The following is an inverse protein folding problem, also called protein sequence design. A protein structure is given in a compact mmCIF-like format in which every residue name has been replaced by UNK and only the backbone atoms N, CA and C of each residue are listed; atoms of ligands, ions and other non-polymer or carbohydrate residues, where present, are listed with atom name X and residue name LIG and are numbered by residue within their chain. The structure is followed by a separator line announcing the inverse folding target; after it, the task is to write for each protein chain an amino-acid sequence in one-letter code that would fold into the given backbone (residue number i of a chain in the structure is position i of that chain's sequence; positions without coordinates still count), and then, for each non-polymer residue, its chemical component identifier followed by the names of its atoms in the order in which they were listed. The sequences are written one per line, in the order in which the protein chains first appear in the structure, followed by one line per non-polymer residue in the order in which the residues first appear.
data_IF_397610446085
#
_entry.id   IF_397610446085
#
_cell.length_a   1.000
_cell.length_b   1.000
_cell.length_c   1.000
_cell.angle_alpha   90.00
_cell.angle_beta   90.00
_cell.angle_gamma   90.00
#
_symmetry.space_group_name_H-M   'P 1'
#
loop_
_entity.id
_entity.type
_entity.pdbx_description
1 polymer ?
#
# COMPACT_ATOMS: atom_id res chain seq x y z
N UNK A 1 11.46 -23.68 7.61
CA UNK A 1 9.73 -23.46 7.14
C UNK A 1 9.88 -22.99 5.80
N UNK A 2 8.81 -23.38 4.66
CA UNK A 2 8.84 -22.43 3.97
C UNK A 2 8.71 -20.68 3.72
N UNK A 3 8.74 -20.21 2.83
CA UNK A 3 8.42 -18.52 2.88
C UNK A 3 7.07 -18.11 3.69
N UNK A 4 6.24 -19.00 3.15
CA UNK A 4 4.57 -18.56 3.49
C UNK A 4 4.67 -19.39 4.90
N UNK A 5 5.05 -20.15 5.15
CA UNK A 5 5.06 -20.47 6.38
C UNK A 5 5.80 -19.64 7.70
N UNK A 6 7.23 -19.16 7.17
CA UNK A 6 7.42 -18.69 8.21
C UNK A 6 7.07 -17.22 8.33
N UNK A 7 6.36 -16.57 7.30
CA UNK A 7 5.66 -15.31 7.19
C UNK A 7 4.23 -15.15 8.24
N UNK A 8 3.44 -16.31 7.89
CA UNK A 8 2.47 -16.97 8.43
C UNK A 8 2.07 -17.12 10.34
N UNK A 9 3.53 -17.68 10.18
CA UNK A 9 3.94 -17.37 11.77
C UNK A 9 4.24 -16.48 12.68
N UNK A 10 5.07 -15.54 12.10
CA UNK A 10 5.16 -14.56 12.57
C UNK A 10 3.88 -13.63 12.54
N UNK A 11 2.67 -13.25 11.26
CA UNK A 11 1.98 -12.76 11.69
C UNK A 11 0.85 -13.74 12.74
N UNK A 12 1.15 -14.60 12.70
CA UNK A 12 0.00 -15.15 14.06
C UNK A 12 0.69 -14.84 15.51
N UNK A 13 2.07 -14.06 15.31
CA UNK A 13 2.77 -14.08 16.81
C UNK A 13 3.22 -14.83 17.01
N UNK A 14 3.76 -15.75 16.19
CA UNK A 14 4.64 -16.92 16.22
C UNK A 14 6.09 -16.57 16.26
N UNK A 15 6.95 -17.85 16.82
CA UNK A 15 8.64 -17.97 16.67
C UNK A 15 8.95 -18.33 15.35
N UNK A 16 9.31 -18.59 14.00
CA UNK A 16 9.53 -19.12 12.96
C UNK A 16 11.12 -19.35 13.06
N UNK A 17 11.50 -20.50 12.01
CA UNK A 17 12.77 -20.56 12.26
C UNK A 17 13.87 -19.48 12.07
N UNK A 18 13.75 -18.21 11.63
CA UNK A 18 14.57 -16.97 10.86
C UNK A 18 13.52 -16.23 11.15
N UNK A 19 14.16 -14.70 11.06
CA UNK A 19 13.33 -13.44 10.33
C UNK A 19 13.27 -13.49 8.86
N UNK A 20 11.46 -13.39 8.53
CA UNK A 20 11.31 -13.73 7.19
C UNK A 20 12.12 -12.47 6.37
N UNK A 21 12.41 -12.39 5.28
CA UNK A 21 12.90 -10.98 4.54
C UNK A 21 11.62 -11.11 3.41
N UNK A 22 10.96 -9.85 3.79
CA UNK A 22 10.00 -10.08 3.21
C UNK A 22 10.26 -8.33 2.13
N UNK A 23 10.93 -8.26 1.17
CA UNK A 23 11.38 -7.27 0.41
C UNK A 23 9.93 -7.03 -0.70
N UNK A 24 9.74 -5.66 -0.48
CA UNK A 24 8.74 -4.89 -1.36
C UNK A 24 9.34 -4.98 -2.52
N UNK A 25 9.05 -5.39 -3.45
CA UNK A 25 9.07 -5.12 -5.18
C UNK A 25 8.21 -4.48 -5.76
N UNK A 26 8.70 -3.74 -6.74
CA UNK A 26 7.71 -3.24 -7.91
C UNK A 26 8.42 -3.31 -9.16
N UNK A 27 7.35 -2.99 -10.48
CA UNK A 27 7.98 -3.43 -11.79
C UNK A 27 8.93 -2.57 -12.15
N UNK A 28 8.97 -1.25 -11.07
CA UNK A 28 10.64 -0.56 -11.76
C UNK A 28 11.73 -0.98 -11.42
N UNK A 29 11.55 -1.74 -10.30
CA UNK A 29 12.70 -2.69 -9.92
C UNK A 29 12.82 -4.32 -10.72
N UNK A 30 11.94 -4.67 -10.64
CA UNK A 30 11.50 -6.07 -11.73
C UNK A 30 12.22 -5.63 -13.52
N UNK A 31 11.72 -4.31 -13.95
CA UNK A 31 12.34 -4.06 -14.95
C UNK A 31 14.01 -3.27 -15.51
N UNK A 32 14.62 -2.88 -14.35
CA UNK A 32 15.62 -2.64 -14.06
C UNK A 32 16.65 -4.25 -13.81
N UNK A 33 16.13 -5.32 -13.12
CA UNK A 33 16.84 -6.16 -13.01
C UNK A 33 16.78 -7.40 -14.33
N UNK A 34 15.62 -7.23 -15.06
CA UNK A 34 15.38 -8.03 -15.94
C UNK A 34 15.64 -7.53 -17.53
N UNK A 35 16.04 -6.26 -17.30
CA UNK A 35 16.47 -5.21 -18.04
C UNK A 35 14.91 -5.08 -19.42
N UNK A 36 14.16 -5.24 -18.89
CA UNK A 36 12.66 -5.44 -20.10
C UNK A 36 11.85 -4.56 -19.21
N UNK A 37 10.47 -4.00 -20.04
CA UNK A 37 9.41 -3.93 -19.58
C UNK A 37 8.38 -5.35 -19.80
N UNK A 38 7.20 -4.53 -19.39
CA UNK A 38 6.24 -5.43 -19.11
C UNK A 38 5.67 -6.57 -17.93
N UNK A 39 6.87 -5.67 -17.30
CA UNK A 39 6.46 -7.07 -15.67
C UNK A 39 5.90 -7.33 -14.97
N UNK A 40 5.30 -8.31 -14.91
CA UNK A 40 4.27 -8.79 -13.94
C UNK A 40 4.33 -8.51 -12.24
N UNK A 41 3.67 -7.74 -11.75
CA UNK A 41 4.11 -7.65 -10.48
C UNK A 41 3.91 -9.23 -9.39
N UNK A 42 3.46 -10.26 -9.88
CA UNK A 42 2.84 -11.15 -9.06
C UNK A 42 3.97 -12.02 -9.16
N UNK A 43 3.99 -12.21 -10.75
CA UNK A 43 4.80 -13.80 -11.52
C UNK A 43 6.44 -13.08 -11.30
N UNK A 44 6.72 -12.10 -11.85
CA UNK A 44 7.82 -11.88 -12.24
C UNK A 44 8.82 -11.42 -10.56
N UNK A 45 7.59 -11.01 -9.64
CA UNK A 45 8.29 -11.01 -8.09
C UNK A 45 8.76 -12.42 -7.71
N UNK A 46 7.92 -13.24 -7.91
CA UNK A 46 8.03 -14.87 -7.89
C UNK A 46 9.24 -15.29 -8.39
N UNK A 47 9.55 -15.05 -9.15
CA UNK A 47 10.62 -15.58 -10.08
C UNK A 47 11.68 -14.84 -9.01
N UNK A 48 11.64 -13.45 -9.00
CA UNK A 48 13.01 -12.68 -8.11
C UNK A 48 13.29 -13.51 -6.53
N UNK A 49 11.96 -13.83 -6.26
CA UNK A 49 12.05 -14.16 -4.74
C UNK A 49 12.60 -15.59 -4.76
N UNK A 50 12.70 -16.08 -5.92
CA UNK A 50 13.22 -17.81 -6.16
C UNK A 50 14.38 -18.05 -6.34
N UNK A 51 14.93 -16.55 -7.35
CA UNK A 51 16.33 -16.38 -7.80
C UNK A 51 17.22 -15.75 -6.33
N UNK A 52 16.83 -14.89 -5.53
CA UNK A 52 17.64 -14.28 -4.67
C UNK A 52 17.39 -14.81 -3.28
N UNK A 53 16.47 -15.89 -3.14
CA UNK A 53 16.12 -16.45 -2.13
C UNK A 53 15.58 -15.76 -0.78
N UNK A 54 14.64 -15.09 -1.05
CA UNK A 54 13.89 -13.66 0.01
C UNK A 54 12.30 -14.31 0.25
N UNK A 55 11.49 -14.13 1.04
CA UNK A 55 10.31 -14.38 1.54
C UNK A 55 9.62 -13.71 0.42
N UNK A 56 8.80 -14.14 0.11
CA UNK A 56 7.59 -12.92 -0.71
C UNK A 56 6.30 -12.44 -0.15
N UNK A 57 5.90 -11.15 -0.12
CA UNK A 57 4.99 -10.86 0.05
C UNK A 57 4.09 -10.04 -1.14
N UNK A 58 3.30 -10.12 -1.54
CA UNK A 58 3.12 -9.45 -2.78
C UNK A 58 2.49 -8.37 -2.61
N UNK A 59 2.21 -7.00 -3.76
CA UNK A 59 1.80 -6.02 -3.24
C UNK A 59 0.90 -5.87 -4.72
N UNK A 60 0.77 -6.50 -5.72
CA UNK A 60 -0.16 -6.18 -6.41
C UNK A 60 -1.57 -5.82 -6.23
N UNK A 61 -2.03 -4.76 -7.32
CA UNK A 61 -3.56 -3.97 -7.11
C UNK A 61 -4.52 -5.78 -7.77
N UNK A 62 -5.76 -5.40 -6.99
CA UNK A 62 -6.54 -5.92 -7.37
C UNK A 62 -7.25 -5.30 -9.18
N UNK A 63 -7.13 -4.32 -9.00
CA UNK A 63 -7.61 -4.00 -10.50
C UNK A 63 -6.80 -2.52 -10.37
N UNK A 64 -6.24 -2.27 -11.54
CA UNK A 64 -5.46 -1.20 -12.50
C UNK A 64 -5.80 0.18 -11.68
N UNK A 65 -7.08 0.19 -12.13
CA UNK A 65 -8.24 1.89 -11.71
C UNK A 65 -8.97 1.47 -10.81
N UNK A 66 -9.77 2.13 -10.02
CA UNK A 66 -10.56 2.52 -9.01
C UNK A 66 -12.19 1.92 -9.83
N UNK A 67 -12.89 1.21 -9.49
CA UNK A 67 -14.29 1.04 -9.68
C UNK A 67 -14.77 2.50 -10.39
N UNK A 68 -14.99 3.67 -10.30
CA UNK A 68 -15.79 4.58 -10.65
C UNK A 68 -14.81 4.97 -11.85
N UNK A 69 -13.79 4.48 -12.62
CA UNK A 69 -12.69 5.06 -13.41
C UNK A 69 -13.39 3.69 -14.54
N UNK A 70 -13.55 2.43 -14.24
CA UNK A 70 -12.56 1.81 -15.14
C UNK A 70 -13.74 1.63 -16.33
N UNK A 71 -14.72 1.48 -16.40
CA UNK A 71 -16.34 1.36 -17.56
C UNK A 71 -17.21 2.38 -17.19
N UNK A 72 -17.75 2.22 -18.36
CA UNK A 72 -19.40 2.98 -18.35
C UNK A 72 -20.78 2.25 -17.99
N UNK A 73 -21.33 2.62 -17.37
CA UNK A 73 -22.35 2.24 -16.93
C UNK A 73 -23.60 2.89 -17.15
N UNK A 74 -24.74 2.53 -17.14
CA UNK A 74 -26.36 3.08 -17.15
C UNK A 74 -26.11 4.49 -16.22
N UNK A 75 -26.28 5.91 -16.72
CA UNK A 75 -25.89 6.64 -16.03
C UNK A 75 -24.99 7.37 -15.34
N UNK A 76 -23.80 6.74 -15.86
CA UNK A 76 -22.77 6.81 -15.96
C UNK A 76 -21.39 6.60 -16.82
N UNK A 77 -21.18 7.61 -17.78
CA UNK A 77 -20.80 7.30 -18.81
C UNK A 77 -19.37 7.76 -18.61
N UNK A 78 -18.12 6.91 -18.84
CA UNK A 78 -16.98 7.70 -18.81
C UNK A 78 -16.25 7.67 -19.68
N UNK A 79 -15.39 8.78 -20.11
CA UNK A 79 -14.15 9.34 -21.11
C UNK A 79 -13.50 9.72 -21.00
N UNK A 80 -12.02 9.25 -21.10
CA UNK A 80 -10.47 9.14 -20.93
C UNK A 80 -9.99 9.74 -22.49
N UNK A 81 -9.31 10.82 -22.08
CA UNK A 81 -8.16 11.10 -22.84
C UNK A 81 -7.09 11.29 -22.54
N UNK A 82 -5.76 11.20 -23.18
CA UNK A 82 -4.83 11.71 -22.68
C UNK A 82 -4.47 12.65 -23.73
N UNK A 83 -3.32 13.77 -23.11
CA UNK A 83 -2.45 14.79 -23.65
C UNK A 83 -1.30 14.99 -23.17
N UNK A 84 -0.28 15.20 -24.50
CA UNK A 84 0.85 15.64 -24.42
C UNK A 84 1.26 17.11 -24.07
N UNK A 85 1.59 17.90 -22.94
CA UNK A 85 1.62 18.88 -23.47
C UNK A 85 2.94 19.85 -22.61
N UNK A 86 3.98 20.08 -23.14
CA UNK A 86 5.00 20.41 -23.10
C UNK A 86 6.19 19.18 -22.68
N UNK A 87 6.67 19.29 -21.18
CA UNK A 87 7.31 18.07 -20.13
C UNK A 87 6.26 17.44 -19.66
N UNK A 88 5.04 17.57 -19.86
CA UNK A 88 3.77 16.51 -19.22
C UNK A 88 2.72 15.60 -19.72
N UNK A 89 2.38 14.55 -19.11
CA UNK A 89 1.22 14.13 -19.74
C UNK A 89 0.33 14.18 -18.75
N UNK A 90 -1.06 14.34 -19.03
CA UNK A 90 -2.28 14.79 -18.50
C UNK A 90 -3.49 13.90 -18.58
N UNK A 91 -3.95 13.25 -17.96
CA UNK A 91 -5.13 12.16 -18.15
C UNK A 91 -6.18 13.25 -17.84
N UNK A 92 -7.50 13.54 -18.45
CA UNK A 92 -8.41 13.98 -18.58
C UNK A 92 -9.33 12.39 -18.48
N UNK A 93 -10.38 12.91 -17.60
CA UNK A 93 -11.45 11.73 -16.94
C UNK A 93 -12.70 13.04 -16.97
N UNK A 94 -13.64 12.53 -17.50
CA UNK A 94 -15.02 12.84 -17.34
C UNK A 94 -16.09 11.99 -17.25
N UNK A 95 -16.88 12.36 -16.31
CA UNK A 95 -17.90 11.26 -16.59
C UNK A 95 -19.26 11.90 -16.47
N UNK A 96 -20.34 11.92 -17.13
CA UNK A 96 -21.28 12.46 -17.67
C UNK A 96 -22.72 11.59 -16.71
N UNK A 97 -23.42 12.08 -16.21
CA UNK A 97 -24.68 11.29 -15.40
C UNK A 97 -25.64 12.12 -15.95
N UNK A 98 -27.11 11.64 -15.68
CA UNK A 98 -28.12 12.73 -15.95
C UNK A 98 -28.25 13.90 -15.13
N UNK A 99 -27.73 14.26 -13.94
CA UNK A 99 -27.48 15.27 -12.87
C UNK A 99 -26.64 16.30 -13.27
N UNK A 100 -25.49 15.90 -14.32
CA UNK A 100 -24.01 17.08 -14.60
C UNK A 100 -23.07 15.98 -14.91
N UNK A 101 -21.69 16.42 -15.02
CA UNK A 101 -20.55 16.21 -15.42
C UNK A 101 -19.60 16.32 -14.38
N UNK A 102 -18.96 15.13 -14.17
CA UNK A 102 -17.82 15.21 -13.23
C UNK A 102 -16.48 15.31 -13.89
N UNK A 103 -15.69 15.57 -13.34
CA UNK A 103 -13.87 15.80 -14.00
C UNK A 103 -12.81 16.02 -13.69
N UNK A 104 -12.18 15.01 -13.55
CA UNK A 104 -10.60 14.97 -12.94
C UNK A 104 -9.60 14.96 -13.88
N UNK A 105 -8.05 15.47 -13.50
CA UNK A 105 -7.27 16.06 -14.42
C UNK A 105 -6.08 15.41 -13.73
N UNK A 106 -5.21 14.21 -14.33
CA UNK A 106 -3.97 13.77 -13.33
C UNK A 106 -3.07 14.43 -14.30
N UNK A 107 -1.76 14.40 -13.42
CA UNK A 107 -0.58 14.84 -14.86
C UNK A 107 0.51 14.34 -13.84
N UNK A 108 1.70 13.66 -15.09
CA UNK A 108 3.15 13.23 -14.50
C UNK A 108 3.81 14.06 -15.59
N UNK A 109 5.51 13.87 -14.98
CA UNK A 109 5.95 14.79 -16.05
C UNK A 109 6.01 13.37 -17.07
N UNK A 110 6.60 13.50 -18.35
CA UNK A 110 6.72 13.09 -20.00
C UNK A 110 7.90 12.60 -19.79
N UNK A 111 8.24 11.39 -20.37
CA UNK A 111 9.64 11.47 -20.74
C UNK A 111 9.73 9.43 -21.79
N UNK A 112 9.92 9.46 -22.58
CA UNK A 112 9.85 8.69 -23.87
C UNK A 112 10.35 7.77 -23.58
N UNK A 113 11.58 7.43 -22.78
CA UNK A 113 12.46 6.58 -21.78
C UNK A 113 12.13 6.36 -21.05
N UNK A 114 11.17 6.30 -20.00
CA UNK A 114 10.25 5.93 -19.40
C UNK A 114 8.91 5.20 -19.68
N UNK A 115 9.26 3.72 -19.48
CA UNK A 115 8.42 2.69 -20.07
C UNK A 115 7.25 2.12 -18.90
N UNK A 116 8.20 2.34 -17.33
CA UNK A 116 7.05 1.93 -16.65
C UNK A 116 7.60 2.62 -15.13
N UNK A 117 6.52 2.79 -14.47
CA UNK A 117 6.53 3.79 -13.09
C UNK A 117 6.47 5.17 -12.91
N UNK A 118 5.22 5.50 -13.96
CA UNK A 118 5.17 6.97 -14.03
C UNK A 118 4.06 7.34 -13.07
N UNK A 119 4.23 7.91 -11.74
CA UNK A 119 3.19 8.24 -10.93
C UNK A 119 2.45 9.68 -11.81
N UNK A 120 1.08 9.14 -11.31
CA UNK A 120 0.53 10.48 -12.00
C UNK A 120 -0.20 10.72 -10.43
N UNK A 121 -0.30 12.42 -10.23
CA UNK A 121 -0.92 13.12 -9.21
C UNK A 121 -2.39 13.47 -9.56
N UNK A 122 -3.57 14.04 -9.26
CA UNK A 122 -4.34 14.55 -9.43
C UNK A 122 -4.14 16.18 -9.21
N UNK A 123 -4.43 16.59 -10.70
CA UNK A 123 -4.20 18.12 -10.09
C UNK A 123 -5.54 19.21 -10.73
N UNK A 124 -6.82 18.46 -10.83
CA UNK A 124 -8.22 18.70 -10.83
C UNK A 124 -9.14 17.40 -9.81
N UNK A 125 -9.58 17.88 -9.27
CA UNK A 125 -10.63 16.93 -8.26
C UNK A 125 -11.79 16.77 -8.97
N UNK A 126 -12.37 15.73 -8.53
CA UNK A 126 -13.75 15.24 -9.16
C UNK A 126 -14.76 15.64 -8.09
N UNK A 127 -14.16 16.14 -6.89
CA UNK A 127 -15.30 16.44 -5.92
C UNK A 127 -14.80 17.75 -5.40
N UNK A 128 -15.14 18.91 -5.86
CA UNK A 128 -14.89 20.14 -5.38
C UNK A 128 -15.99 20.92 -4.41
N UNK A 129 -17.39 20.23 -5.04
CA UNK A 129 -18.37 21.02 -4.14
C UNK A 129 -19.26 20.09 -3.49
N UNK A 130 -20.31 20.45 -2.52
CA UNK A 130 -21.36 19.38 -1.90
C UNK A 130 -22.11 18.28 -3.23
N UNK A 131 -22.50 19.63 -4.01
CA UNK A 131 -23.37 19.25 -5.36
C UNK A 131 -22.28 18.17 -6.21
N UNK A 132 -21.38 18.13 -6.57
CA UNK A 132 -20.29 17.02 -6.59
C UNK A 132 -20.19 15.93 -6.13
N UNK A 133 -20.42 15.99 -4.68
CA UNK A 133 -20.95 14.08 -4.34
C UNK A 133 -22.03 13.96 -4.17
N UNK A 134 -23.09 15.06 -4.33
CA UNK A 134 -24.18 14.14 -4.04
C UNK A 134 -24.56 13.78 -6.01
N UNK A 135 -23.98 13.96 -6.84
CA UNK A 135 -23.81 13.74 -8.39
C UNK A 135 -22.88 12.69 -7.99
N UNK A 136 -21.55 12.41 -7.78
CA UNK A 136 -21.26 11.25 -7.69
C UNK A 136 -21.70 10.16 -6.60
N UNK A 137 -22.28 10.33 -5.51
CA UNK A 137 -23.21 9.28 -4.49
C UNK A 137 -24.42 8.73 -5.59
N UNK A 138 -25.13 9.39 -6.02
CA UNK A 138 -26.22 9.38 -6.75
C UNK A 138 -26.27 8.33 -7.86
N UNK A 139 -25.44 8.69 -8.47
CA UNK A 139 -24.91 7.67 -9.93
C UNK A 139 -24.03 6.83 -10.04
N UNK A 140 -23.00 7.01 -9.22
CA UNK A 140 -22.15 5.76 -8.90
C UNK A 140 -22.18 4.32 -8.97
N UNK A 141 -22.22 3.52 -9.85
CA UNK A 141 -22.96 2.76 -10.09
C UNK A 141 -22.18 1.45 -9.16
N UNK A 142 -23.11 0.23 -8.28
CA UNK A 142 -23.02 -0.60 -8.00
C UNK A 142 -22.16 -1.93 -8.49
N UNK A 143 -20.95 -1.89 -7.69
CA UNK A 143 -20.05 -3.59 -7.92
C UNK A 143 -21.24 -4.36 -8.41
N UNK A 144 -21.11 -4.86 -10.03
CA UNK A 144 -21.50 -5.81 -10.57
C UNK A 144 -20.79 -7.75 -10.43
N UNK A 145 -21.35 -8.31 -10.36
CA UNK A 145 -21.28 -9.54 -10.03
C UNK A 145 -19.56 -9.98 -10.97
N UNK A 146 -19.68 -9.11 -11.93
CA UNK A 146 -18.62 -9.99 -13.14
C UNK A 146 -17.27 -9.09 -12.40
N UNK A 147 -17.37 -7.58 -11.47
CA UNK A 147 -16.43 -7.20 -11.11
C UNK A 147 -15.61 -7.81 -9.89
N UNK A 148 -16.73 -8.72 -9.18
CA UNK A 148 -16.21 -9.85 -7.77
C UNK A 148 -15.54 -10.87 -8.44
N UNK A 149 -16.39 -11.72 -9.66
CA UNK A 149 -15.28 -12.79 -10.31
C UNK A 149 -14.17 -12.44 -10.94
N UNK A 150 -14.22 -11.46 -11.52
CA UNK A 150 -12.66 -10.90 -11.49
C UNK A 150 -11.71 -10.83 -10.63
N UNK A 151 -11.89 -10.26 -9.52
CA UNK A 151 -11.15 -10.09 -8.05
C UNK A 151 -10.83 -11.85 -8.27
N UNK A 152 -11.24 -12.48 -7.65
CA UNK A 152 -11.45 -14.00 -7.44
C UNK A 152 -10.42 -14.35 -8.46
N UNK A 153 -10.47 -14.48 -9.55
CA UNK A 153 -9.54 -15.05 -10.72
C UNK A 153 -8.18 -14.28 -10.59
N UNK A 154 -7.97 -12.82 -10.62
CA UNK A 154 -6.43 -12.61 -10.06
C UNK A 154 -6.18 -12.59 -8.57
N UNK A 155 -6.79 -13.16 -7.96
CA UNK A 155 -6.49 -13.68 -6.60
C UNK A 155 -6.18 -15.38 -6.98
N UNK A 156 -6.97 -15.70 -7.40
CA UNK A 156 -6.54 -17.49 -7.88
C UNK A 156 -5.32 -17.53 -8.69
N UNK A 157 -5.07 -16.80 -9.42
CA UNK A 157 -3.35 -16.66 -10.57
C UNK A 157 -2.55 -16.03 -9.70
N UNK A 158 -2.99 -15.34 -8.75
CA UNK A 158 -1.78 -14.82 -8.05
C UNK A 158 -1.08 -16.00 -6.35
N UNK A 159 -1.83 -16.87 -6.21
CA UNK A 159 -1.31 -17.49 -5.64
C UNK A 159 -1.15 -18.78 -6.48
N UNK A 160 -1.05 -19.25 -7.65
CA UNK A 160 -0.73 -20.04 -8.28
C UNK A 160 0.96 -19.39 -8.77
N UNK A 161 1.43 -18.34 -8.91
CA UNK A 161 2.57 -17.96 -8.81
C UNK A 161 3.52 -17.92 -7.56
N UNK A 162 2.63 -17.69 -6.55
CA UNK A 162 3.42 -17.40 -5.29
C UNK A 162 3.84 -18.70 -4.25
N UNK A 163 2.95 -19.64 -4.54
CA UNK A 163 2.89 -20.76 -3.56
C UNK A 163 3.32 -20.94 -2.44
N UNK A 164 4.49 -21.69 -2.06
CA UNK A 164 5.33 -21.55 -1.30
C UNK A 164 6.50 -20.92 -0.95
N UNK A 165 6.77 -20.08 -1.99
CA UNK A 165 7.48 -18.71 -1.56
C UNK A 165 7.19 -17.09 -0.42
N UNK A 166 5.52 -17.46 -0.37
CA UNK A 166 5.19 -16.47 0.38
C UNK A 166 3.70 -16.29 0.57
N UNK A 167 3.42 -15.33 0.66
CA UNK A 167 2.07 -14.82 1.11
C UNK A 167 1.30 -13.77 -0.34
N UNK A 168 -0.07 -13.87 -0.43
CA UNK A 168 -0.53 -12.60 -1.16
C UNK A 168 -0.90 -11.20 -0.37
N UNK A 169 -0.46 -10.23 -0.75
CA UNK A 169 -1.10 -9.13 0.39
C UNK A 169 -1.34 -8.13 -0.70
N UNK A 170 -2.41 -8.43 -1.79
CA UNK A 170 -3.04 -7.15 -2.78
C UNK A 170 -3.25 -6.08 -1.71
N UNK A 171 -2.98 -5.18 -2.77
CA UNK A 171 -3.54 -3.46 -2.57
C UNK A 171 -5.10 -3.99 -2.75
N UNK A 172 -5.86 -3.80 -1.53
CA UNK A 172 -7.31 -3.34 -1.71
C UNK A 172 -7.33 -1.69 -2.38
N UNK A 173 -9.20 -1.43 -2.70
CA UNK A 173 -8.66 -0.33 -3.05
C UNK A 173 -8.37 1.37 -2.56
N UNK A 174 -7.02 0.63 -1.33
CA UNK A 174 -6.92 1.88 -0.54
C UNK A 174 -7.47 2.16 0.72
N UNK A 175 -6.74 2.30 1.26
CA UNK A 175 -7.81 3.39 2.45
C UNK A 175 -8.84 4.21 2.47
N UNK A 176 -9.37 4.58 3.15
CA UNK A 176 -10.58 5.59 2.73
C UNK A 176 -10.02 6.94 2.85
N UNK A 177 -9.17 7.54 3.51
CA UNK A 177 -8.35 8.88 3.43
C UNK A 177 -7.66 8.55 2.47
N UNK A 178 -7.64 7.90 1.71
CA UNK A 178 -6.28 7.97 0.36
C UNK A 178 -7.25 7.65 -0.36
N UNK A 179 -8.52 7.26 -0.89
CA UNK A 179 -9.26 7.31 -1.75
C UNK A 179 -9.95 7.99 -2.03
N UNK A 180 -10.20 9.46 -0.70
CA UNK A 180 -11.06 10.80 -0.75
C UNK A 180 -9.68 11.13 -1.31
N UNK A 181 -8.42 11.66 -0.96
CA UNK A 181 -7.58 12.49 -1.33
C UNK A 181 -7.40 12.51 -2.88
N UNK A 182 -8.11 11.18 -3.59
CA UNK A 182 -8.08 10.84 -5.15
C UNK A 182 -8.82 11.51 -5.79
N UNK A 183 -10.32 12.09 -5.13
CA UNK A 183 -11.50 12.61 -5.01
C UNK A 183 -11.49 14.09 -5.05
N UNK A 184 -10.78 14.45 -3.91
CA UNK A 184 -11.33 15.65 -3.54
C UNK A 184 -9.62 16.12 -2.69
N UNK A 185 -9.27 17.94 -3.16
CA UNK A 185 -7.73 18.06 -2.77
C UNK A 185 -7.86 17.67 -1.34
N UNK A 186 -6.54 17.50 -0.95
CA UNK A 186 -5.75 17.58 0.73
C UNK A 186 -6.17 18.10 1.25
N UNK A 187 -5.75 19.55 0.78
CA UNK A 187 -5.95 20.80 1.77
C UNK A 187 -7.43 21.32 2.44
N UNK A 188 -8.10 20.86 1.09
CA UNK A 188 -9.57 21.09 1.53
C UNK A 188 -10.31 20.04 2.64
N UNK A 189 -9.62 18.54 2.25
CA UNK A 189 -10.01 17.89 2.79
C UNK A 189 -9.75 17.54 4.17
N UNK A 190 -8.69 18.29 4.28
CA UNK A 190 -8.54 18.50 5.68
C UNK A 190 -8.65 19.67 6.57
N UNK A 191 -9.36 20.53 5.58
CA UNK A 191 -10.68 21.74 6.44
C UNK A 191 -11.51 21.56 6.21
N UNK A 192 -12.20 20.84 5.75
CA UNK A 192 -13.61 20.07 5.62
C UNK A 192 -14.42 20.07 7.11
N UNK A 193 -13.58 18.87 8.13
CA UNK A 193 -14.03 18.77 9.44
C UNK A 193 -13.90 20.56 10.11
N UNK A 194 -13.72 21.34 10.33
CA UNK A 194 -14.01 22.66 10.68
C UNK A 194 -14.91 23.50 9.86
N UNK A 195 -14.90 23.04 8.18
CA UNK A 195 -15.70 24.40 8.06
C UNK A 195 -17.25 23.31 7.39
N UNK A 196 -17.62 22.42 7.01
CA UNK A 196 -18.25 21.56 6.75
C UNK A 196 -18.20 20.29 7.51
N UNK A 197 -18.75 19.70 8.88
CA UNK A 197 -18.98 18.84 9.52
C UNK A 197 -19.46 18.01 9.06
N UNK A 198 -21.23 17.83 8.50
CA UNK A 198 -21.58 17.21 7.82
C UNK A 198 -20.98 15.98 6.79
N UNK A 199 -20.84 17.63 5.65
CA UNK A 199 -20.97 17.23 4.59
C UNK A 199 -19.03 15.96 4.53
N UNK A 200 -18.10 16.24 5.55
CA UNK A 200 -16.98 15.82 5.75
C UNK A 200 -17.17 14.41 6.32
N UNK A 201 -18.18 14.43 7.09
CA UNK A 201 -18.70 12.84 7.27
C UNK A 201 -19.58 11.95 6.67
N UNK A 202 -20.43 12.96 6.01
CA UNK A 202 -21.23 11.78 4.98
C UNK A 202 -20.27 11.35 3.70
N UNK A 203 -19.30 12.38 3.16
CA UNK A 203 -18.40 11.99 2.11
C UNK A 203 -17.41 10.68 2.42
N UNK A 204 -17.05 10.65 3.76
CA UNK A 204 -15.85 9.76 4.04
C UNK A 204 -17.00 8.10 4.50
N UNK A 205 -17.55 8.22 5.59
CA UNK A 205 -18.91 7.41 5.27
C UNK A 205 -19.41 6.45 4.11
N UNK A 206 -19.68 7.15 3.08
CA UNK A 206 -19.66 7.05 1.86
C UNK A 206 -18.95 6.09 1.13
N UNK A 207 -17.64 6.64 0.82
CA UNK A 207 -16.66 5.74 0.36
C UNK A 207 -16.17 4.64 1.41
N UNK A 208 -16.16 4.84 2.87
CA UNK A 208 -15.61 3.93 3.58
C UNK A 208 -16.77 2.69 3.39
N UNK A 209 -18.04 3.01 3.55
CA UNK A 209 -19.24 1.78 3.20
C UNK A 209 -19.33 1.28 1.90
N UNK A 210 -18.80 1.88 0.40
CA UNK A 210 -18.25 1.54 -0.35
C UNK A 210 -16.97 0.76 -0.57
N UNK A 211 -15.90 1.10 0.18
CA UNK A 211 -14.63 0.45 -0.06
C UNK A 211 -14.83 -1.26 0.97
N UNK A 212 -15.39 -0.66 2.07
CA UNK A 212 -15.80 -1.88 3.18
C UNK A 212 -16.33 -3.34 2.72
N UNK A 213 -17.26 -3.16 1.26
CA UNK A 213 -17.71 -3.95 0.66
C UNK A 213 -16.70 -4.75 -0.20
N UNK A 214 -15.71 -3.78 -0.81
CA UNK A 214 -14.62 -4.29 -1.55
C UNK A 214 -13.79 -5.37 -0.74
N UNK A 215 -13.29 -4.79 0.36
CA UNK A 215 -12.52 -5.25 1.35
C UNK A 215 -13.36 -6.17 2.14
N UNK A 216 -14.46 -6.94 2.53
CA UNK A 216 -15.35 -8.04 2.15
C UNK A 216 -15.23 -8.73 1.62
N UNK A 217 -15.22 -8.95 0.02
CA UNK A 217 -15.40 -9.61 -1.34
C UNK A 217 -14.08 -10.14 -1.57
N UNK A 218 -12.89 -9.24 -1.08
CA UNK A 218 -11.20 -9.85 -1.11
C UNK A 218 -10.96 -10.43 -0.13
N UNK A 219 -11.53 -10.38 1.11
CA UNK A 219 -11.25 -11.42 2.36
C UNK A 219 -12.03 -13.05 1.69
N UNK A 220 -12.85 -13.18 1.26
CA UNK A 220 -13.29 -14.57 0.82
C UNK A 220 -12.93 -14.85 -0.20
N UNK A 221 -11.82 -14.32 -0.53
CA UNK A 221 -10.52 -14.89 -1.56
C UNK A 221 -9.54 -15.89 -0.87
N UNK A 222 -8.28 -16.28 -1.52
CA UNK A 222 -7.74 -17.34 -0.91
C UNK A 222 -6.36 -16.13 -0.29
N UNK A 223 -6.08 -14.93 -0.67
CA UNK A 223 -5.36 -14.23 0.08
C UNK A 223 -5.66 -14.45 1.53
N UNK A 224 -4.10 -14.04 1.91
CA UNK A 224 -4.25 -14.48 3.40
C UNK A 224 -3.69 -13.22 3.90
N UNK A 225 -3.30 -12.30 3.37
CA UNK A 225 -3.57 -10.80 3.78
C UNK A 225 -3.53 -9.93 2.82
N UNK A 226 -4.55 -8.72 3.11
CA UNK A 226 -5.11 -7.63 2.63
C UNK A 226 -4.38 -6.60 2.97
N UNK A 227 -3.68 -5.75 1.59
CA UNK A 227 -2.69 -4.52 2.18
C UNK A 227 -3.95 -3.51 1.86
N UNK A 228 -3.64 -2.38 3.22
CA UNK A 228 -4.31 -0.83 2.98
C UNK A 228 -3.16 0.00 2.75
N UNK A 229 -3.89 0.99 2.06
CA UNK A 229 -2.93 2.28 1.31
C UNK A 229 -3.35 3.18 3.33
N UNK A 230 -2.51 3.53 3.42
CA UNK A 230 -3.07 5.37 4.27
C UNK A 230 -2.07 6.44 4.63
N UNK A 231 -0.91 5.89 3.19
CA UNK A 231 0.28 7.29 3.82
C UNK A 231 -0.26 8.63 3.20
N UNK A 232 -1.30 8.68 2.89
CA UNK A 232 -2.00 10.45 2.64
C UNK A 232 -1.87 10.98 4.07
N UNK A 233 -2.39 9.83 5.10
CA UNK A 233 -2.96 10.63 6.64
C UNK A 233 -1.70 10.20 7.03
N UNK A 234 -0.40 10.70 6.63
CA UNK A 234 0.96 10.51 7.24
C UNK A 234 1.07 11.55 8.63
N UNK A 235 1.84 11.37 9.49
CA UNK A 235 1.99 12.48 10.84
C UNK A 235 2.84 13.84 9.89
N UNK A 236 3.40 14.42 8.73
CA UNK A 236 3.81 15.51 8.37
C UNK A 236 2.67 15.95 8.38
N UNK A 237 1.32 15.30 7.64
CA UNK A 237 -0.28 16.13 7.46
C UNK A 237 -1.08 16.58 8.56
N UNK A 238 -0.71 15.00 9.12
CA UNK A 238 -2.20 15.16 10.25
C UNK A 238 -1.98 15.02 11.44
N UNK A 239 -2.10 15.33 12.77
CA UNK A 239 -1.89 15.08 13.92
C UNK A 239 -3.03 13.87 14.72
N UNK A 240 -2.55 13.41 15.99
CA UNK A 240 -2.83 12.50 16.30
C UNK A 240 -3.98 12.17 17.28
N UNK A 241 -4.92 13.66 17.25
CA UNK A 241 -6.51 14.18 17.81
C UNK A 241 -6.86 14.11 16.12
N UNK A 242 -6.59 14.78 14.94
CA UNK A 242 -7.33 14.69 13.79
C UNK A 242 -7.45 13.37 13.07
N UNK A 243 -6.07 12.16 13.28
CA UNK A 243 -6.56 10.98 13.01
C UNK A 243 -7.45 10.56 13.64
N UNK A 244 -7.48 10.64 14.91
CA UNK A 244 -8.68 9.81 15.94
C UNK A 244 -9.46 9.91 15.55
N UNK A 245 -10.15 11.48 15.62
CA UNK A 245 -11.52 11.81 15.02
C UNK A 245 -12.26 11.80 13.67
N UNK A 246 -10.95 12.20 12.74
CA UNK A 246 -11.39 12.03 11.09
C UNK A 246 -11.09 11.25 10.48
N UNK A 247 -9.95 10.13 10.52
CA UNK A 247 -9.75 8.76 9.73
C UNK A 247 -10.05 7.98 9.99
N UNK A 248 -8.94 7.50 11.43
CA UNK A 248 -9.15 6.44 12.22
C UNK A 248 -10.56 5.89 12.14
N UNK A 249 -11.91 6.20 12.29
CA UNK A 249 -12.85 6.03 12.61
C UNK A 249 -13.30 4.83 11.11
N UNK A 250 -13.26 5.63 9.87
CA UNK A 250 -13.20 4.76 8.59
C UNK A 250 -12.05 3.88 8.37
N UNK A 251 -11.13 3.90 8.53
CA UNK A 251 -10.11 3.02 8.65
C UNK A 251 -10.36 1.56 9.04
N UNK A 252 -10.75 1.71 10.51
CA UNK A 252 -11.19 0.95 11.17
C UNK A 252 -12.28 -0.06 10.81
N UNK A 253 -13.14 0.40 10.12
CA UNK A 253 -14.33 -0.36 9.67
C UNK A 253 -13.37 -1.36 8.24
N UNK A 254 -12.82 -0.79 7.51
CA UNK A 254 -11.88 -1.67 6.66
C UNK A 254 -11.31 -2.65 7.23
N UNK A 255 -10.16 -2.02 8.07
CA UNK A 255 -9.60 -3.56 9.23
C UNK A 255 -10.62 -4.39 9.70
N UNK A 256 -11.82 -4.18 10.18
CA UNK A 256 -12.35 -4.96 11.27
C UNK A 256 -13.40 -5.74 10.14
N UNK A 257 -13.79 -5.66 8.92
CA UNK A 257 -14.51 -6.19 7.80
C UNK A 257 -13.69 -7.36 7.78
N UNK A 258 -11.92 -7.20 7.22
CA UNK A 258 -10.54 -7.96 6.98
C UNK A 258 -10.81 -9.07 7.84
N UNK A 259 -10.51 -8.38 9.47
CA UNK A 259 -9.86 -9.26 10.52
C UNK A 259 -11.21 -10.37 10.85
N UNK A 260 -12.49 -9.73 10.74
CA UNK A 260 -13.64 -10.52 11.00
C UNK A 260 -13.81 -11.67 9.85
N UNK A 261 -13.32 -11.86 9.04
CA UNK A 261 -12.84 -13.46 7.94
C UNK A 261 -11.93 -13.78 7.82
N UNK A 262 -10.71 -13.89 9.24
CA UNK A 262 -10.29 -14.44 9.94
C UNK A 262 -8.58 -13.78 8.95
N UNK A 263 -8.39 -13.17 8.19
CA UNK A 263 -7.31 -12.88 7.33
C UNK A 263 -6.51 -11.46 8.36
N UNK A 264 -5.19 -11.70 7.74
CA UNK A 264 -4.46 -10.39 8.08
C UNK A 264 -4.70 -8.82 7.38
N UNK A 265 -4.45 -8.09 8.11
CA UNK A 265 -4.16 -6.36 6.94
C UNK A 265 -3.09 -6.33 7.61
N UNK A 266 -2.32 -5.47 6.32
CA UNK A 266 -0.44 -5.03 5.75
C UNK A 266 -1.25 -3.21 6.21
N UNK A 267 -1.01 -2.69 6.79
CA UNK A 267 -1.19 -1.22 7.09
C UNK A 267 0.33 -0.41 6.40
N UNK A 268 0.27 0.22 4.86
CA UNK A 268 1.17 0.76 4.57
C UNK A 268 1.04 2.37 4.66
N UNK A 269 1.65 2.73 5.81
CA UNK A 269 2.21 4.54 5.42
C UNK A 269 3.22 4.63 5.66
N UNK A 270 3.90 5.25 4.74
CA UNK A 270 5.26 5.77 4.59
C UNK A 270 5.50 7.01 4.87
N UNK A 271 6.55 7.50 5.13
CA UNK A 271 7.00 8.99 5.52
C UNK A 271 7.08 9.28 7.49
N UNK A 272 6.66 10.50 8.00
CA UNK A 272 6.39 10.84 9.35
C UNK A 272 5.80 9.99 9.89
N UNK A 273 5.30 8.99 10.83
CA UNK A 273 4.37 8.45 11.69
C UNK A 273 4.49 8.44 12.79
N UNK A 274 5.51 9.12 13.45
CA UNK A 274 6.39 9.09 14.89
C UNK A 274 5.00 9.44 15.78
N UNK A 275 4.51 10.48 15.47
CA UNK A 275 3.27 10.86 16.38
C UNK A 275 2.19 10.02 16.54
N UNK A 276 2.31 8.83 15.81
CA UNK A 276 0.34 8.59 15.50
C UNK A 276 0.81 6.73 15.68
N UNK A 277 1.99 6.66 16.37
CA UNK A 277 2.22 5.51 16.93
C UNK A 277 0.83 4.78 18.35
N UNK A 278 0.39 6.13 18.88
CA UNK A 278 -0.71 5.38 20.00
C UNK A 278 -1.87 5.58 18.87
N UNK A 279 -2.23 6.00 18.34
CA UNK A 279 -3.35 5.53 17.28
C UNK A 279 -3.28 3.81 16.26
N UNK A 280 -1.98 3.46 15.95
CA UNK A 280 -1.76 2.31 15.38
C UNK A 280 -2.44 1.14 16.15
N UNK A 281 -1.16 1.44 17.34
CA UNK A 281 -2.08 0.54 18.19
C UNK A 281 -3.10 0.63 18.82
N UNK A 282 -4.19 1.61 18.84
CA UNK A 282 -5.84 1.38 18.56
C UNK A 282 -6.35 0.66 17.32
N UNK A 283 -5.54 1.13 16.30
CA UNK A 283 -5.71 0.46 15.30
C UNK A 283 -6.41 -1.36 14.87
N UNK A 284 -5.34 -1.97 15.90
CA UNK A 284 -4.85 -3.31 16.04
C UNK A 284 -5.14 -3.86 14.51
N UNK A 285 -4.41 -3.39 13.51
CA UNK A 285 -4.10 -4.31 12.55
C UNK A 285 -2.79 -5.16 12.31
N UNK A 286 -2.85 -5.70 11.68
CA UNK A 286 -1.91 -7.20 11.70
C UNK A 286 -0.08 -6.57 11.25
N UNK A 287 -0.06 -6.04 10.41
CA UNK A 287 1.40 -5.50 9.92
C UNK A 287 1.35 -4.15 10.14
N UNK A 288 2.25 -2.90 10.44
CA UNK A 288 2.36 -1.96 10.01
C UNK A 288 3.97 -1.97 9.13
N UNK A 289 4.03 -1.45 7.95
CA UNK A 289 4.76 -1.02 6.98
C UNK A 289 4.62 0.15 7.13
N UNK A 290 6.08 0.69 6.60
CA UNK A 290 7.32 0.40 6.03
C UNK A 290 8.14 1.09 7.02
N UNK A 291 7.99 1.96 7.94
CA UNK A 291 8.63 2.44 9.26
C UNK A 291 9.48 3.53 8.63
N UNK A 292 9.30 4.37 7.78
CA UNK A 292 10.54 5.00 7.34
C UNK A 292 11.24 5.77 8.07
N UNK A 293 12.51 5.72 7.95
CA UNK A 293 13.66 6.24 8.94
C UNK A 293 14.45 7.36 8.28
N UNK A 294 14.35 8.76 9.31
CA UNK A 294 15.13 10.04 8.47
C UNK A 294 16.01 9.54 7.57
N UNK A 295 15.92 10.65 6.49
CA UNK A 295 15.18 12.01 5.77
C UNK A 295 14.01 11.23 5.33
N UNK A 296 13.02 10.14 5.28
CA UNK A 296 11.96 10.15 4.74
C UNK A 296 10.65 10.17 5.21
N UNK A 297 11.17 9.53 6.68
CA UNK A 297 10.24 9.54 8.02
C UNK A 297 11.32 10.17 9.11
N UNK A 298 10.13 9.88 10.16
CA UNK A 298 10.77 10.55 11.46
C UNK A 298 10.96 9.35 12.85
N UNK A 299 11.03 8.08 11.63
CA UNK A 299 10.74 6.93 12.86
C UNK A 299 12.17 6.25 13.38
N UNK A 300 11.87 5.57 14.60
CA UNK A 300 12.95 4.94 15.29
C UNK A 300 12.82 3.61 15.22
N UNK A 301 13.17 2.31 14.50
CA UNK A 301 12.88 1.17 14.96
C UNK A 301 12.72 0.47 16.19
N UNK A 302 13.67 0.79 16.74
CA UNK A 302 13.79 0.34 18.24
C UNK A 302 12.29 1.38 19.16
N UNK A 303 12.03 2.54 19.07
CA UNK A 303 11.38 3.08 19.78
C UNK A 303 9.69 2.27 19.32
N UNK A 304 9.58 2.16 17.35
CA UNK A 304 8.54 1.82 17.24
C UNK A 304 8.21 0.29 17.65
N UNK A 305 9.68 -0.67 17.90
CA UNK A 305 9.87 -1.56 18.38
C UNK A 305 8.96 -2.31 20.17
N UNK A 306 8.88 -0.83 20.93
CA UNK A 306 9.01 -0.94 21.99
C UNK A 306 7.85 -0.65 22.54
N UNK A 307 6.86 0.27 21.38
CA UNK A 307 5.58 0.93 21.49
C UNK A 307 4.76 0.04 20.93
N UNK A 308 4.77 -0.84 19.68
CA UNK A 308 4.09 -1.24 19.11
C UNK A 308 4.08 -2.55 18.47
N UNK A 309 5.59 -3.41 19.03
CA UNK A 309 6.25 -4.42 18.62
C UNK A 309 5.45 -5.55 19.72
N UNK A 310 4.73 -5.70 20.67
CA UNK A 310 4.15 -6.42 21.43
C UNK A 310 2.54 -6.44 20.72
N UNK A 311 2.17 -5.42 19.99
CA UNK A 311 0.63 -5.49 19.47
C UNK A 311 0.70 -5.81 17.70
N UNK A 312 1.75 -4.94 17.30
CA UNK A 312 1.76 -4.87 15.38
C UNK A 312 2.98 -6.17 15.30
N UNK A 313 3.14 -6.42 14.25
CA UNK A 313 4.08 -7.18 13.12
C UNK A 313 4.77 -5.85 12.74
N UNK A 314 6.18 -5.37 12.96
CA UNK A 314 6.61 -4.56 12.28
C UNK A 314 7.79 -4.83 11.20
N UNK A 315 6.92 -4.21 9.73
CA UNK A 315 8.08 -4.72 8.58
C UNK A 315 8.53 -3.16 7.76
N UNK A 316 9.99 -3.60 8.38
CA UNK A 316 11.19 -2.33 7.42
C UNK A 316 12.44 -2.54 8.26
N UNK A 317 13.26 -1.74 8.34
CA UNK A 317 13.30 -0.19 8.04
C UNK A 317 14.54 -0.16 6.98
N UNK A 318 14.92 -0.86 5.93
CA UNK A 318 15.95 -0.47 5.84
C UNK A 318 16.42 0.68 4.68
N UNK A 319 16.64 1.82 4.90
CA UNK A 319 16.45 2.80 3.85
C UNK A 319 17.07 2.46 2.51
N UNK A 320 15.98 2.47 1.60
CA UNK A 320 16.51 1.99 0.13
C UNK A 320 16.95 3.04 -0.38
N UNK A 321 16.63 4.46 -0.40
CA UNK A 321 17.08 5.62 -1.22
C UNK A 321 18.56 6.23 -0.90
N UNK A 322 18.56 6.35 0.42
CA UNK A 322 19.64 7.21 0.77
C UNK A 322 21.12 6.23 1.29
N UNK A 323 21.02 4.83 1.50
CA UNK A 323 21.48 3.97 1.89
C UNK A 323 21.54 3.34 1.34
N UNK A 324 20.98 1.87 1.15
CA UNK A 324 20.98 0.69 0.32
C UNK A 324 21.81 0.76 -0.93
N UNK A 325 21.58 2.18 -1.58
CA UNK A 325 21.44 2.23 -2.98
C UNK A 325 23.37 2.54 -2.77
N UNK A 326 23.53 3.43 -2.12
CA UNK A 326 25.19 4.37 -1.80
C UNK A 326 25.83 3.50 -1.25
N UNK A 327 25.77 2.48 0.33
CA UNK A 327 26.71 2.18 0.58
C UNK A 327 27.32 0.71 0.33
N UNK A 328 28.16 0.46 0.98
CA UNK A 328 29.22 -0.61 0.73
C UNK A 328 28.42 -1.62 1.13
N UNK A 329 28.88 -2.81 0.67
CA UNK A 329 28.11 -3.95 1.34
C UNK A 329 28.65 -4.17 2.63
N UNK A 330 30.06 -4.15 2.93
CA UNK A 330 30.41 -4.00 4.53
C UNK A 330 29.49 -3.46 5.43
N UNK A 331 29.01 -2.32 4.96
CA UNK A 331 28.36 -1.25 5.35
C UNK A 331 26.55 -1.84 5.95
N UNK A 332 26.46 -2.45 4.67
CA UNK A 332 24.81 -2.97 4.51
C UNK A 332 24.75 -4.19 5.75
N UNK A 333 25.68 -5.38 5.59
CA UNK A 333 25.62 -6.33 6.60
C UNK A 333 26.01 -5.59 8.34
N UNK A 334 26.19 -4.74 8.33
CA UNK A 334 26.18 -4.44 9.69
C UNK A 334 24.79 -3.71 9.91
N UNK A 335 24.55 -2.61 8.99
CA UNK A 335 23.29 -2.06 8.87
C UNK A 335 22.39 -3.22 9.40
N UNK A 336 21.94 -4.20 8.53
CA UNK A 336 21.45 -5.38 8.59
C UNK A 336 21.40 -6.07 9.61
N UNK A 337 22.57 -6.39 10.30
CA UNK A 337 23.00 -7.04 11.93
C UNK A 337 22.19 -6.32 13.09
N UNK A 338 22.44 -4.95 12.89
CA UNK A 338 21.92 -3.85 13.37
C UNK A 338 20.00 -3.91 13.68
N UNK A 339 19.54 -3.95 12.65
CA UNK A 339 18.28 -4.08 12.68
C UNK A 339 17.47 -5.44 13.48
N UNK A 340 18.79 -6.79 12.77
CA UNK A 340 18.54 -7.80 13.72
C UNK A 340 18.21 -8.09 15.14
N UNK A 341 19.77 -7.22 15.39
CA UNK A 341 19.50 -6.88 17.06
C UNK A 341 18.23 -6.54 17.91
N UNK A 342 18.03 -5.24 17.35
CA UNK A 342 16.80 -4.58 17.48
C UNK A 342 15.48 -5.48 17.64
N UNK A 343 15.08 -6.12 16.23
CA UNK A 343 13.79 -6.28 16.43
C UNK A 343 13.83 -8.06 16.13
N UNK A 344 14.58 -8.77 16.68
CA UNK A 344 14.23 -10.32 16.90
C UNK A 344 13.47 -10.42 18.04
N UNK A 345 14.32 -9.61 19.51
CA UNK A 345 13.23 -9.89 20.57
C UNK A 345 11.89 -10.01 20.53
N UNK A 346 11.37 -11.23 20.91
CA UNK A 346 10.13 -11.40 20.95
C UNK A 346 9.34 -11.45 19.40
N UNK A 347 9.97 -11.87 18.32
CA UNK A 347 9.24 -11.88 17.11
C UNK A 347 8.62 -10.36 16.22
N UNK A 348 7.78 -11.18 15.77
CA UNK A 348 6.80 -10.09 15.30
C UNK A 348 7.71 -9.17 14.44
N UNK A 349 8.33 -9.71 13.39
CA UNK A 349 9.31 -8.81 12.73
C UNK A 349 9.80 -9.44 11.20
N UNK A 350 9.31 -8.32 10.44
CA UNK A 350 9.50 -8.78 9.18
C UNK A 350 10.44 -7.95 8.54
N UNK A 351 11.77 -8.26 8.27
CA UNK A 351 12.86 -7.75 7.68
C UNK A 351 12.64 -7.10 6.00
N UNK A 352 12.68 -5.92 6.17
CA UNK A 352 12.07 -5.36 4.93
C UNK A 352 12.63 -4.01 4.41
N UNK A 353 12.94 -3.12 2.86
CA UNK A 353 13.28 -1.69 3.24
C UNK A 353 12.22 -0.95 3.59
N UNK A 354 12.45 0.33 3.88
CA UNK A 354 11.76 1.42 4.28
C UNK A 354 10.64 1.63 3.38
N UNK A 355 10.57 0.89 2.05
CA UNK A 355 9.29 1.04 0.82
C UNK A 355 10.12 0.37 0.02
N UNK A 356 9.75 -0.01 -1.15
CA UNK A 356 10.01 -0.47 -2.92
C UNK A 356 11.46 -0.59 -2.72
N UNK A 357 11.92 -1.41 -2.94
CA UNK A 357 13.44 -1.12 -3.55
C UNK A 357 13.47 -0.04 -4.88
N UNK A 358 14.08 0.49 -4.79
CA UNK A 358 14.30 1.53 -5.77
C UNK A 358 15.15 1.13 -7.25
N UNK A 359 14.64 0.99 -8.31
CA UNK A 359 15.93 0.56 -9.29
C UNK A 359 17.06 1.28 -9.52
N UNK A 360 18.36 0.79 -10.07
CA UNK A 360 19.55 1.04 -9.87
C UNK A 360 20.36 0.56 -8.34
N UNK A 361 19.17 -0.21 -7.56
CA UNK A 361 20.30 -0.56 -6.28
C UNK A 361 20.94 -1.94 -6.55
N UNK A 362 22.06 -1.49 -6.18
CA UNK A 362 22.96 -2.45 -6.27
C UNK A 362 23.05 -4.19 -6.17
N UNK A 363 23.10 -4.84 -7.08
CA UNK A 363 21.87 -6.47 -6.46
C UNK A 363 23.09 -7.04 -5.02
N UNK A 364 24.35 -6.60 -5.25
CA UNK A 364 25.28 -7.05 -4.06
C UNK A 364 24.87 -6.77 -2.75
N UNK A 365 23.87 -5.29 -2.74
CA UNK A 365 23.66 -4.92 -1.59
C UNK A 365 22.42 -5.56 -1.20
N UNK A 366 21.70 -6.20 -2.41
CA UNK A 366 20.40 -6.82 -2.04
C UNK A 366 21.18 -8.21 -1.35
N UNK A 367 21.85 -9.01 -2.18
CA UNK A 367 22.09 -10.05 -1.47
C UNK A 367 22.83 -10.09 -0.52
N UNK A 368 23.64 -9.38 -0.54
CA UNK A 368 24.39 -8.87 1.07
C UNK A 368 23.65 -8.93 2.48
N UNK A 369 22.56 -7.84 2.18
CA UNK A 369 21.01 -8.02 3.18
C UNK A 369 20.63 -9.33 3.41
N UNK A 370 20.09 -10.22 2.13
CA UNK A 370 19.31 -11.31 2.30
C UNK A 370 20.11 -12.18 2.57
N UNK A 371 21.50 -12.52 2.99
CA UNK A 371 22.37 -13.44 3.44
C UNK A 371 22.46 -13.25 4.66
N UNK A 372 22.76 -11.63 4.93
CA UNK A 372 22.96 -11.35 6.26
C UNK A 372 21.87 -12.13 7.34
N UNK A 373 20.56 -11.44 6.90
CA UNK A 373 19.73 -11.25 8.03
C UNK A 373 18.92 -12.97 7.90
N UNK A 374 19.76 -14.23 6.71
CA UNK A 374 19.26 -15.53 7.20
C UNK A 374 20.76 -15.96 7.86
N UNK A 375 21.66 -15.70 7.89
CA UNK A 375 22.90 -16.16 8.78
C UNK A 375 22.45 -15.38 10.34
N UNK A 376 22.14 -14.11 10.70
CA UNK A 376 22.07 -13.76 11.53
C UNK A 376 20.91 -13.58 12.38
N UNK A 377 19.77 -13.92 11.37
CA UNK A 377 18.34 -14.08 11.86
C UNK A 377 17.34 -15.22 12.58
N UNK A 378 18.36 -15.86 12.49
CA UNK A 378 18.28 -17.46 13.26
C UNK A 378 17.75 -17.47 14.68
N UNK A 379 16.49 -18.06 14.77
CA UNK A 379 15.89 -17.66 16.34
C UNK A 379 16.09 -18.91 17.73
#
# INVERSE_FOLDING_TARGET
MTGKERILCTLSGGIPDRIPVALFVQQEYLSYYYKKGGMDRVKDAALLASELGFDLITRQRTHEEPFWTRKSYPNWEVTKKEEISGSNIHRHLEINTPGGLLRQTESAPYDPAIIEGVHFITTKFMINTPEDFELFRKYMPARDKAYFEEMKDIAAAAHGFVGDLGICSPWGPGGVFNAACILRDISQLCMDPYEDENFYHEFMDFLSSALERDYEMLAETEHECLGMQGNMANGRLVGPDFFRKNIQPYEQRLIDAVKNKGKYVLYHNCGPAKKLYGNYKEMKMSVWETISPPPQGDNDIAEAKEILGKDLVLSGNMDQIHFLKEAKVDEVCAAAEKLITICKPGGKYLFDTSDYLEANTPLENIKAMIETVKACGKY
#
